data_IF_015654134926
#
_entry.id   IF_015654134926
#
_cell.length_a   1.000
_cell.length_b   1.000
_cell.length_c   1.000
_cell.angle_alpha   90.00
_cell.angle_beta   90.00
_cell.angle_gamma   90.00
#
_symmetry.space_group_name_H-M   'P 1'
#
loop_
_entity.id
_entity.type
_entity.pdbx_description
1 polymer ?
#
# COMPACT_ATOMS: atom_id res chain seq x y z
N UNK A 1 -26.47 -1.37 -4.99
CA UNK A 1 -26.49 -0.21 -4.41
C UNK A 1 -27.11 0.21 -3.07
N UNK A 2 -28.73 -0.22 -2.61
CA UNK A 2 -29.77 0.59 -1.94
C UNK A 2 -29.14 -0.09 -0.71
N UNK A 3 -28.13 -1.32 -0.44
CA UNK A 3 -28.23 -2.18 1.02
C UNK A 3 -26.58 -1.33 1.50
N UNK A 4 -26.02 -0.85 0.66
CA UNK A 4 -24.69 0.13 0.94
C UNK A 4 -25.03 0.83 1.59
N UNK A 5 -26.34 1.92 1.04
CA UNK A 5 -26.49 3.55 1.23
C UNK A 5 -27.31 3.33 2.24
N UNK A 6 -27.93 2.15 2.79
CA UNK A 6 -28.76 1.92 3.64
C UNK A 6 -28.17 1.70 5.09
N UNK A 7 -27.01 0.92 4.97
CA UNK A 7 -26.22 0.73 5.86
C UNK A 7 -25.11 1.85 6.68
N UNK A 8 -24.89 2.66 5.40
CA UNK A 8 -23.71 3.60 5.75
C UNK A 8 -24.84 4.81 6.40
N UNK A 9 -26.28 5.07 5.55
CA UNK A 9 -26.76 6.24 6.50
C UNK A 9 -26.73 5.46 8.23
N UNK A 10 -27.09 4.51 8.24
CA UNK A 10 -27.67 4.22 9.67
C UNK A 10 -26.74 3.96 11.06
N UNK A 11 -25.60 3.83 10.16
CA UNK A 11 -24.42 3.46 10.74
C UNK A 11 -23.31 4.84 11.10
N UNK A 12 -23.12 5.55 10.22
CA UNK A 12 -22.01 6.81 10.43
C UNK A 12 -22.81 7.72 11.61
N UNK A 13 -22.05 7.80 12.44
CA UNK A 13 -22.13 8.81 13.92
C UNK A 13 -23.00 8.32 14.72
N UNK A 14 -23.32 7.13 14.62
CA UNK A 14 -23.56 6.04 15.68
C UNK A 14 -22.49 6.08 16.84
N UNK A 15 -23.01 6.53 18.46
CA UNK A 15 -21.85 5.53 19.28
C UNK A 15 -23.23 4.95 20.27
N UNK A 16 -22.45 3.61 20.05
CA UNK A 16 -23.36 2.58 20.90
C UNK A 16 -23.08 2.55 22.54
N UNK A 17 -23.91 2.42 23.58
CA UNK A 17 -23.34 2.02 24.84
C UNK A 17 -23.80 0.73 25.39
N UNK A 18 -23.73 0.25 24.82
CA UNK A 18 -24.04 -1.66 25.04
C UNK A 18 -23.27 -2.64 24.23
N UNK A 19 -22.38 -3.24 24.65
CA UNK A 19 -21.39 -4.31 24.27
C UNK A 19 -22.20 -5.14 23.07
N UNK A 20 -23.35 -5.70 23.49
CA UNK A 20 -23.98 -6.59 22.75
C UNK A 20 -24.53 -5.96 20.97
N UNK A 21 -24.47 -4.30 21.11
CA UNK A 21 -24.89 -4.06 20.29
C UNK A 21 -23.81 -3.49 19.23
N UNK A 22 -22.77 -3.73 19.80
CA UNK A 22 -20.87 -3.29 19.48
C UNK A 22 -20.71 -4.48 18.49
N UNK A 23 -20.73 -5.10 19.17
CA UNK A 23 -20.37 -6.70 18.37
C UNK A 23 -21.51 -7.63 17.19
N UNK A 24 -22.70 -7.09 17.16
CA UNK A 24 -23.71 -6.91 15.93
C UNK A 24 -23.35 -6.09 14.72
N UNK A 25 -22.77 -4.79 14.94
CA UNK A 25 -21.85 -4.11 14.19
C UNK A 25 -21.27 -4.38 13.97
N UNK A 26 -19.71 -5.08 14.27
CA UNK A 26 -19.30 -5.19 13.90
C UNK A 26 -18.68 -6.35 13.51
N UNK A 27 -19.82 -7.34 13.60
CA UNK A 27 -20.36 -8.50 12.24
C UNK A 27 -20.73 -7.95 11.22
N UNK A 28 -21.55 -7.34 11.30
CA UNK A 28 -22.50 -6.54 10.17
C UNK A 28 -21.75 -6.04 9.17
N UNK A 29 -20.30 -5.26 9.94
CA UNK A 29 -19.62 -4.58 9.28
C UNK A 29 -18.48 -5.80 8.40
N UNK A 30 -18.41 -6.98 9.05
CA UNK A 30 -17.36 -7.92 8.30
C UNK A 30 -18.41 -8.68 7.15
N UNK A 31 -19.42 -8.81 7.37
CA UNK A 31 -20.48 -9.49 6.16
C UNK A 31 -20.55 -8.29 4.91
N UNK A 32 -20.51 -6.94 5.54
CA UNK A 32 -20.33 -5.87 4.23
C UNK A 32 -19.32 -6.04 3.27
N UNK A 33 -17.99 -5.73 4.55
CA UNK A 33 -16.61 -6.16 3.43
C UNK A 33 -16.35 -7.18 3.02
N UNK A 34 -16.88 -8.77 2.95
CA UNK A 34 -16.45 -10.11 2.86
C UNK A 34 -17.57 -10.26 1.50
N UNK A 35 -18.97 -9.27 1.75
CA UNK A 35 -19.93 -9.41 0.19
C UNK A 35 -19.10 -8.66 -0.86
N UNK A 36 -18.49 -7.41 -0.63
CA UNK A 36 -17.64 -6.49 -1.44
C UNK A 36 -16.54 -7.34 -2.01
N UNK A 37 -16.11 -7.95 -0.90
CA UNK A 37 -14.56 -8.73 -1.79
C UNK A 37 -15.33 -9.99 -2.80
N UNK A 38 -16.54 -10.47 -2.34
CA UNK A 38 -16.56 -11.20 -3.41
C UNK A 38 -17.53 -11.16 -4.51
N UNK A 39 -18.06 -9.66 -4.25
CA UNK A 39 -18.79 -9.31 -5.57
C UNK A 39 -17.84 -8.97 -6.54
N UNK A 40 -16.54 -8.26 -5.94
CA UNK A 40 -15.40 -7.95 -6.62
C UNK A 40 -14.64 -9.14 -7.92
N UNK A 41 -14.98 -10.05 -6.70
CA UNK A 41 -14.11 -11.85 -7.19
C UNK A 41 -14.74 -12.27 -8.07
N UNK A 42 -15.81 -11.87 -8.25
CA UNK A 42 -16.75 -12.71 -9.08
C UNK A 42 -17.30 -11.53 -10.81
N UNK A 43 -16.84 -10.64 -10.52
CA UNK A 43 -16.85 -9.69 -11.55
C UNK A 43 -15.75 -9.89 -12.48
N UNK A 44 -14.35 -10.66 -12.14
CA UNK A 44 -13.89 -11.19 -12.85
C UNK A 44 -14.08 -12.33 -13.90
N UNK A 45 -15.36 -12.72 -13.60
CA UNK A 45 -16.13 -14.07 -14.58
C UNK A 45 -16.71 -13.76 -15.44
N UNK A 46 -17.44 -12.38 -15.14
CA UNK A 46 -18.47 -11.79 -16.24
C UNK A 46 -17.87 -10.64 -16.85
N UNK A 47 -17.79 -11.35 -18.17
CA UNK A 47 -17.55 -11.02 -19.44
C UNK A 47 -18.62 -10.00 -20.12
N UNK A 48 -19.14 -9.26 -18.61
CA UNK A 48 -20.35 -8.56 -19.10
C UNK A 48 -20.06 -6.96 -20.11
N UNK A 49 -21.08 -7.70 -21.06
CA UNK A 49 -21.51 -6.32 -21.95
C UNK A 49 -20.85 -4.46 -21.92
N UNK A 50 -20.48 -4.03 -22.53
CA UNK A 50 -20.57 -2.31 -22.20
C UNK A 50 -22.08 -1.38 -21.91
N UNK A 51 -22.88 -2.06 -21.64
CA UNK A 51 -24.01 -1.47 -21.57
C UNK A 51 -23.95 -1.44 -19.85
N UNK A 52 -23.98 -1.62 -19.47
CA UNK A 52 -24.22 -1.43 -17.65
C UNK A 52 -23.23 0.13 -17.10
N UNK A 53 -24.30 0.93 -17.40
CA UNK A 53 -24.42 2.44 -16.36
C UNK A 53 -23.40 2.08 -15.08
N UNK A 54 -23.13 0.86 -14.49
CA UNK A 54 -22.86 0.88 -12.97
C UNK A 54 -22.27 -0.62 -12.66
N UNK A 55 -20.72 -1.04 -13.11
CA UNK A 55 -19.66 -1.94 -12.83
C UNK A 55 -19.79 -1.93 -11.40
N UNK A 56 -19.07 -3.44 -11.00
CA UNK A 56 -19.35 -3.86 -9.76
C UNK A 56 -18.34 -3.24 -8.89
N UNK A 57 -17.43 -2.90 -9.53
CA UNK A 57 -16.56 -2.06 -9.00
C UNK A 57 -16.69 -0.27 -8.45
N UNK A 58 -17.55 -0.23 -9.54
CA UNK A 58 -17.96 1.27 -8.53
C UNK A 58 -18.81 0.91 -7.34
N UNK A 59 -19.81 0.05 -7.31
CA UNK A 59 -20.41 -0.65 -5.70
C UNK A 59 -19.59 -1.00 -5.19
N UNK A 60 -18.18 -1.61 -5.00
CA UNK A 60 -17.32 -1.75 -4.05
C UNK A 60 -16.22 -0.56 -3.96
N UNK A 61 -16.34 0.67 -4.57
CA UNK A 61 -15.65 1.93 -4.20
C UNK A 61 -16.84 2.39 -3.66
N UNK A 62 -18.09 2.76 -3.79
CA UNK A 62 -19.06 2.92 -2.89
C UNK A 62 -19.00 2.59 -1.46
N UNK A 63 -18.82 1.00 -1.81
CA UNK A 63 -18.98 0.15 -0.02
C UNK A 63 -17.40 0.64 0.77
N UNK A 64 -16.68 0.68 0.16
CA UNK A 64 -15.48 1.20 0.79
C UNK A 64 -15.60 2.65 1.27
N UNK A 65 -16.06 4.07 0.69
CA UNK A 65 -16.66 5.07 1.23
C UNK A 65 -17.76 5.10 2.42
N UNK A 66 -18.40 3.68 2.98
CA UNK A 66 -19.06 3.60 3.96
C UNK A 66 -18.37 2.62 5.05
N UNK A 67 -17.51 2.28 4.43
CA UNK A 67 -16.59 1.11 5.41
C UNK A 67 -15.35 1.98 6.15
N UNK A 68 -14.35 2.83 5.01
CA UNK A 68 -13.18 3.38 5.26
C UNK A 68 -13.59 3.93 6.53
N UNK A 69 -14.63 5.05 7.11
CA UNK A 69 -15.03 5.91 8.11
C UNK A 69 -15.36 5.15 9.47
N UNK A 70 -15.76 3.62 9.21
CA UNK A 70 -16.18 2.76 10.30
C UNK A 70 -14.85 1.81 10.94
N UNK A 71 -13.75 2.05 10.18
CA UNK A 71 -12.56 1.66 10.55
C UNK A 71 -11.92 2.25 11.16
N UNK A 72 -12.41 2.46 12.44
CA UNK A 72 -11.13 3.01 13.31
C UNK A 72 -10.05 2.46 13.82
N UNK A 73 -8.77 2.89 14.70
CA UNK A 73 -8.37 2.16 14.82
C UNK A 73 -8.89 0.82 15.80
N UNK A 74 -9.92 1.32 16.85
CA UNK A 74 -10.18 0.13 18.41
C UNK A 74 -10.75 -1.10 17.29
N UNK A 75 -11.68 -0.89 16.15
CA UNK A 75 -12.03 -1.62 14.90
C UNK A 75 -10.99 -2.30 14.86
N UNK A 76 -10.22 -2.13 13.93
CA UNK A 76 -8.82 -2.41 13.50
C UNK A 76 -7.98 -3.54 14.32
N UNK A 77 -8.35 -3.72 15.45
CA UNK A 77 -7.61 -4.52 16.90
C UNK A 77 -8.11 -5.62 16.66
N UNK A 78 -9.61 -5.72 15.85
CA UNK A 78 -10.06 -6.86 15.39
C UNK A 78 -9.32 -7.81 14.06
N UNK A 79 -8.55 -9.04 14.23
CA UNK A 79 -7.80 -9.40 13.81
C UNK A 79 -8.37 -9.90 12.24
N UNK A 80 -9.67 -10.33 12.23
CA UNK A 80 -10.46 -10.91 11.29
C UNK A 80 -11.12 -9.52 10.50
N UNK A 81 -11.41 -8.48 10.84
CA UNK A 81 -11.79 -7.70 10.10
C UNK A 81 -11.03 -6.96 9.46
N UNK A 82 -9.66 -6.67 10.48
CA UNK A 82 -8.71 -5.93 9.69
C UNK A 82 -8.13 -6.61 8.42
N UNK A 83 -8.00 -7.73 8.78
CA UNK A 83 -7.87 -8.92 7.79
C UNK A 83 -8.31 -8.64 6.12
N UNK A 84 -10.02 -9.04 6.66
CA UNK A 84 -11.10 -8.23 5.09
C UNK A 84 -10.71 -7.09 4.58
N UNK A 85 -10.38 -6.21 5.86
CA UNK A 85 -10.66 -4.72 5.51
C UNK A 85 -9.36 -4.39 4.19
N UNK A 86 -8.43 -5.04 4.79
CA UNK A 86 -6.89 -4.78 4.14
C UNK A 86 -6.83 -5.59 2.74
N UNK A 87 -7.62 -6.71 2.53
CA UNK A 87 -8.14 -7.48 1.57
C UNK A 87 -8.71 -6.97 0.41
N UNK A 88 -9.84 -6.59 0.50
CA UNK A 88 -11.02 -5.41 0.36
C UNK A 88 -10.21 -4.77 -0.83
N UNK A 89 -9.49 -3.21 0.32
CA UNK A 89 -8.70 -2.28 -0.18
C UNK A 89 -7.29 -2.75 -1.18
N UNK A 90 -6.89 -4.04 -1.10
CA UNK A 90 -5.64 -4.43 -1.91
C UNK A 90 -6.56 -4.93 -2.90
N UNK A 91 -7.31 -5.46 -3.40
CA UNK A 91 -8.17 -6.37 -4.28
C UNK A 91 -8.47 -4.90 -4.95
N UNK A 92 -9.44 -3.48 -4.73
CA UNK A 92 -9.45 -2.26 -5.01
C UNK A 92 -8.43 -1.78 -5.91
N UNK A 93 -7.42 -1.99 -5.08
CA UNK A 93 -6.19 -1.29 -5.60
C UNK A 93 -5.09 -1.73 -7.17
N UNK A 94 -5.28 -3.46 -6.58
CA UNK A 94 -4.60 -3.96 -8.05
C UNK A 94 -5.51 -4.10 -8.94
N UNK A 95 -6.75 -4.41 -9.32
CA UNK A 95 -7.65 -4.53 -10.54
C UNK A 95 -8.35 -3.27 -10.78
N UNK A 96 -8.44 -2.70 -10.17
CA UNK A 96 -9.22 -0.76 -10.23
C UNK A 96 -7.62 0.56 -10.09
N UNK A 97 -7.07 0.51 -10.29
CA UNK A 97 -5.67 1.36 -10.03
C UNK A 97 -5.93 2.63 -10.83
N UNK A 98 -6.71 3.00 -11.85
CA UNK A 98 -7.59 3.94 -12.58
C UNK A 98 -8.51 5.03 -11.97
N UNK A 99 -9.30 4.04 -11.54
CA UNK A 99 -10.50 4.23 -10.88
C UNK A 99 -10.00 5.41 -9.10
N UNK A 100 -9.25 5.01 -8.75
CA UNK A 100 -8.51 5.34 -7.39
C UNK A 100 -8.12 6.62 -7.44
N UNK A 101 -8.00 7.32 -8.67
CA UNK A 101 -8.25 8.94 -8.98
C UNK A 101 -9.06 9.81 -9.27
N UNK A 102 -10.63 8.46 -9.06
CA UNK A 102 -11.93 9.00 -9.26
C UNK A 102 -12.24 9.35 -7.50
N UNK A 103 -11.46 8.73 -6.76
CA UNK A 103 -12.28 8.99 -5.34
C UNK A 103 -12.34 10.18 -5.13
N UNK A 104 -13.61 10.61 -4.06
CA UNK A 104 -13.70 11.57 -3.47
C UNK A 104 -12.29 12.03 -2.54
N UNK A 105 -11.53 13.19 -2.35
CA UNK A 105 -10.04 13.29 -1.71
C UNK A 105 -9.98 12.93 -0.62
N UNK A 106 -10.93 13.20 0.78
CA UNK A 106 -11.46 12.88 2.16
C UNK A 106 -11.12 11.19 1.64
N UNK A 107 -12.08 10.62 0.83
CA UNK A 107 -11.71 8.94 1.17
C UNK A 107 -10.26 8.11 0.72
N UNK A 108 -9.85 9.04 -0.77
CA UNK A 108 -8.27 8.34 -0.88
C UNK A 108 -7.52 8.84 0.08
N UNK A 109 -7.61 9.95 0.39
CA UNK A 109 -6.56 10.39 1.48
C UNK A 109 -6.85 9.02 3.03
N UNK A 110 -7.96 8.94 3.49
CA UNK A 110 -8.46 8.05 4.29
C UNK A 110 -7.55 6.36 3.86
N UNK A 111 -7.96 6.35 2.97
CA UNK A 111 -7.60 4.99 2.40
C UNK A 111 -5.52 4.82 2.71
N UNK A 112 -5.39 5.80 2.18
CA UNK A 112 -3.70 5.96 1.87
C UNK A 112 -3.07 6.12 3.24
N UNK A 113 -3.67 7.16 4.46
CA UNK A 113 -3.48 6.87 6.00
C UNK A 113 -3.57 5.59 6.06
N UNK A 114 -5.08 4.64 5.63
CA UNK A 114 -5.05 3.27 6.56
C UNK A 114 -4.15 2.29 5.75
N UNK A 115 -3.39 2.39 4.69
CA UNK A 115 -2.13 1.51 4.19
C UNK A 115 -1.06 1.83 5.24
N UNK A 116 -1.12 3.48 5.19
CA UNK A 116 0.39 3.88 5.83
C UNK A 116 0.41 2.91 7.31
N UNK A 117 -0.27 2.87 7.91
CA UNK A 117 -0.56 2.17 9.10
C UNK A 117 -0.62 1.30 9.31
N UNK A 118 -0.86 0.51 7.87
CA UNK A 118 -1.03 -1.12 7.59
C UNK A 118 0.63 -1.76 7.47
N UNK A 119 1.37 -0.63 6.73
CA UNK A 119 2.75 -0.93 6.86
C UNK A 119 3.20 -1.29 7.53
N UNK A 120 2.81 -0.53 9.32
CA UNK A 120 3.73 -0.54 10.53
C UNK A 120 3.40 -1.12 11.28
N UNK A 121 1.58 -1.31 11.27
CA UNK A 121 0.89 -2.11 12.39
C UNK A 121 0.04 -3.42 11.99
N UNK A 122 -0.39 -4.39 13.12
CA UNK A 122 -1.00 -4.89 12.42
C UNK A 122 -0.98 -6.17 11.98
N UNK A 123 0.83 -6.72 11.80
CA UNK A 123 1.03 -7.57 11.57
C UNK A 123 1.38 -7.84 10.41
N UNK A 124 2.45 -9.36 9.53
CA UNK A 124 2.78 -9.31 8.25
C UNK A 124 2.07 -9.50 7.32
N UNK A 125 1.05 -10.20 7.41
CA UNK A 125 -0.34 -10.41 6.78
C UNK A 125 -0.63 -8.94 6.26
N UNK A 126 -1.46 -8.32 7.35
CA UNK A 126 -1.15 -6.29 6.72
C UNK A 126 -0.61 -5.65 6.24
N UNK A 127 0.96 -5.83 6.52
CA UNK A 127 1.89 -5.07 6.00
C UNK A 127 2.20 -5.94 4.89
N UNK A 128 2.15 -6.98 4.09
CA UNK A 128 2.06 -7.68 3.24
C UNK A 128 1.05 -7.06 2.00
N UNK A 129 -0.46 -6.91 2.54
CA UNK A 129 -1.61 -6.86 1.53
C UNK A 129 -1.11 -4.87 0.92
N UNK A 130 -0.45 -4.10 2.64
CA UNK A 130 -0.58 -2.67 1.46
C UNK A 130 0.77 -2.45 1.27
N UNK A 131 1.90 -3.31 1.16
CA UNK A 131 3.18 -3.42 0.13
C UNK A 131 2.52 -3.74 -1.61
N UNK A 132 1.97 -4.33 -1.48
CA UNK A 132 0.94 -5.27 -2.70
C UNK A 132 0.10 -4.30 -3.52
N UNK A 133 -0.60 -3.67 -2.22
CA UNK A 133 -1.32 -2.40 -2.69
C UNK A 133 -0.99 -1.16 -3.32
N UNK A 134 0.54 -0.95 -2.76
CA UNK A 134 1.65 0.32 -3.08
C UNK A 134 2.02 -0.17 -4.30
N UNK A 135 2.81 -1.38 -4.26
CA UNK A 135 3.63 -1.73 -5.85
C UNK A 135 2.59 -1.62 -6.98
N UNK A 136 1.20 -1.87 -6.79
CA UNK A 136 0.40 -1.77 -8.03
C UNK A 136 -0.18 -0.60 -8.16
N UNK A 137 -0.42 0.41 -7.19
CA UNK A 137 -0.36 1.58 -7.48
C UNK A 137 0.80 2.53 -7.94
N UNK A 138 1.30 2.12 -7.64
CA UNK A 138 3.12 2.92 -8.03
C UNK A 138 3.30 2.63 -9.43
N UNK A 139 2.92 0.86 -9.52
CA UNK A 139 3.44 0.27 -11.25
C UNK A 139 2.38 1.10 -12.17
N UNK A 140 1.06 1.46 -11.56
CA UNK A 140 -0.06 2.23 -12.67
C UNK A 140 0.54 3.59 -12.70
N UNK A 141 0.68 4.59 -11.30
CA UNK A 141 1.26 5.90 -11.52
C UNK A 141 2.50 5.86 -12.81
N UNK A 142 3.36 5.11 -12.39
CA UNK A 142 4.43 5.05 -13.49
C UNK A 142 4.41 4.70 -14.88
N UNK A 143 2.99 4.09 -15.31
CA UNK A 143 2.95 3.74 -16.67
C UNK A 143 2.04 4.68 -16.94
N UNK A 144 1.28 5.46 -16.23
CA UNK A 144 1.00 6.78 -16.97
C UNK A 144 1.71 7.84 -17.31
N UNK A 145 2.52 8.03 -15.90
CA UNK A 145 3.56 9.12 -16.18
C UNK A 145 4.17 9.30 -17.43
N UNK A 146 4.29 7.81 -17.92
CA UNK A 146 5.40 7.23 -19.26
C UNK A 146 4.47 8.13 -20.05
N UNK A 147 3.56 7.91 -20.50
CA UNK A 147 2.42 8.06 -21.41
C UNK A 147 1.94 9.82 -21.30
N UNK A 148 3.09 10.64 -20.48
CA UNK A 148 2.33 11.72 -19.97
C UNK A 148 0.78 12.43 -19.51
N UNK A 149 0.39 11.33 -19.10
CA UNK A 149 -0.36 11.67 -18.02
C UNK A 149 -0.38 11.70 -16.27
N UNK A 150 -0.51 12.89 -16.02
CA UNK A 150 -0.71 13.66 -14.47
C UNK A 150 -1.67 12.64 -14.07
N UNK A 151 -1.19 12.06 -12.74
CA UNK A 151 -1.76 10.98 -11.84
C UNK A 151 -1.95 11.81 -10.51
N UNK A 152 -2.96 12.29 -10.13
CA UNK A 152 -2.78 12.77 -8.36
C UNK A 152 -2.36 11.92 -7.54
N UNK A 153 -2.34 10.69 -7.35
CA UNK A 153 -1.49 9.84 -6.43
C UNK A 153 0.00 9.86 -6.52
N UNK A 154 1.11 10.52 -7.47
CA UNK A 154 1.99 10.37 -7.79
C UNK A 154 2.62 11.45 -6.50
N UNK A 155 2.19 12.16 -5.78
CA UNK A 155 2.99 12.98 -4.76
C UNK A 155 2.54 12.52 -3.54
N UNK A 156 1.62 11.56 -3.46
CA UNK A 156 1.51 10.57 -1.84
C UNK A 156 2.50 9.14 -1.91
N UNK A 157 2.88 8.82 -3.36
CA UNK A 157 3.45 7.83 -3.59
C UNK A 157 5.01 8.77 -3.54
N UNK A 158 5.21 9.76 -3.02
CA UNK A 158 6.59 9.98 -2.64
C UNK A 158 6.33 9.87 -1.27
N UNK A 159 5.93 10.21 -0.38
CA UNK A 159 5.60 10.32 1.16
C UNK A 159 6.02 8.34 1.39
N UNK A 160 5.34 7.59 0.64
CA UNK A 160 5.16 6.47 0.84
C UNK A 160 6.74 5.75 0.55
N UNK A 161 7.41 6.50 -0.31
CA UNK A 161 8.43 5.71 -0.74
C UNK A 161 9.61 6.30 0.69
N UNK A 162 9.71 7.33 1.15
CA UNK A 162 10.06 7.45 2.47
C UNK A 162 9.85 6.37 3.53
N UNK A 163 8.62 6.92 3.75
CA UNK A 163 7.83 5.92 4.60
C UNK A 163 8.96 4.13 4.87
N UNK A 164 8.64 3.58 3.27
CA UNK A 164 9.36 2.37 2.91
C UNK A 164 10.76 2.35 3.27
N UNK A 165 11.48 3.12 2.73
CA UNK A 165 12.76 3.29 2.95
C UNK A 165 13.07 3.52 4.61
N UNK A 166 12.95 4.50 5.37
CA UNK A 166 13.14 4.54 6.49
C UNK A 166 12.49 2.57 7.16
N UNK A 167 11.83 2.43 6.99
CA UNK A 167 11.06 0.84 7.29
C UNK A 167 12.13 0.18 7.28
N UNK A 168 12.61 -0.04 5.95
CA UNK A 168 13.88 -1.06 5.06
C UNK A 168 14.72 -0.93 6.33
N UNK A 169 15.10 0.39 6.71
CA UNK A 169 16.86 0.94 6.50
C UNK A 169 17.04 0.58 8.32
N UNK A 170 15.98 1.39 8.71
CA UNK A 170 16.20 2.00 10.76
C UNK A 170 15.57 1.22 10.95
N UNK A 171 14.02 0.31 10.91
CA UNK A 171 13.60 -0.47 11.83
C UNK A 171 13.84 -1.90 11.46
N UNK A 172 13.80 -3.19 12.20
CA UNK A 172 13.38 -4.44 11.94
C UNK A 172 12.76 -4.68 11.22
N UNK A 173 13.52 -5.45 10.59
CA UNK A 173 12.37 -5.88 8.71
C UNK A 173 12.20 -7.39 8.83
N UNK A 174 11.23 -7.88 8.59
CA UNK A 174 10.73 -9.46 8.72
C UNK A 174 11.32 -9.67 7.26
N UNK A 175 11.92 -10.35 6.69
CA UNK A 175 12.67 -11.62 5.34
C UNK A 175 11.51 -11.93 4.65
N UNK A 176 10.39 -12.64 5.78
CA UNK A 176 9.30 -12.95 4.60
C UNK A 176 8.72 -12.08 3.63
N UNK A 177 8.73 -10.86 4.43
CA UNK A 177 8.25 -9.53 3.34
C UNK A 177 8.99 -9.35 2.33
N UNK A 178 10.28 -9.62 2.03
CA UNK A 178 11.05 -9.05 1.05
C UNK A 178 10.54 -8.78 -0.36
N UNK A 179 10.33 -10.12 -0.85
CA UNK A 179 9.31 -9.77 -2.09
C UNK A 179 8.51 -8.61 -2.43
N UNK A 180 6.84 -8.63 -1.44
CA UNK A 180 6.50 -7.80 -2.04
C UNK A 180 6.92 -6.33 -1.33
N UNK A 181 7.90 -5.89 -0.49
CA UNK A 181 8.84 -4.77 -0.16
C UNK A 181 9.14 -4.36 -1.30
N UNK A 182 10.56 -5.63 -2.35
CA UNK A 182 11.17 -4.96 -3.09
C UNK A 182 10.45 -5.09 -4.25
N UNK A 183 9.12 -5.21 -4.72
CA UNK A 183 8.12 -4.74 -5.58
C UNK A 183 7.98 -3.23 -5.77
N UNK A 184 7.54 -3.15 -4.57
CA UNK A 184 6.79 -1.75 -3.95
C UNK A 184 7.87 -0.97 -3.96
N UNK A 185 9.11 -1.17 -3.14
CA UNK A 185 10.08 -0.06 -3.10
C UNK A 185 10.38 0.47 -4.52
N UNK A 186 10.80 -0.79 -5.62
CA UNK A 186 11.61 -0.26 -6.93
C UNK A 186 10.43 0.57 -7.49
N UNK A 187 9.02 -0.04 -7.71
CA UNK A 187 7.93 0.51 -7.97
C UNK A 187 7.83 1.76 -7.69
N UNK A 188 7.87 2.37 -6.63
CA UNK A 188 8.23 3.80 -5.99
C UNK A 188 9.34 4.22 -6.22
N UNK A 189 10.83 3.47 -5.89
CA UNK A 189 11.98 4.23 -7.15
C UNK A 189 11.70 4.91 -8.34
N UNK A 190 10.79 4.36 -9.10
CA UNK A 190 10.90 4.35 -10.66
C UNK A 190 9.92 5.73 -10.74
N UNK A 191 9.20 5.70 -9.90
CA UNK A 191 8.09 7.14 -9.75
C UNK A 191 8.99 8.01 -9.26
N UNK A 192 9.95 8.43 -8.34
CA UNK A 192 10.64 8.99 -7.48
C UNK A 192 11.98 9.20 -7.72
N UNK A 193 12.70 8.94 -8.31
CA UNK A 193 14.27 8.57 -8.60
C UNK A 193 15.21 9.92 -8.14
N UNK A 194 14.67 11.26 -8.25
CA UNK A 194 15.42 12.33 -7.67
C UNK A 194 15.49 12.20 -6.06
N UNK A 195 13.84 12.23 -5.68
CA UNK A 195 13.71 11.65 -4.38
C UNK A 195 14.86 11.16 -3.33
N UNK A 196 14.60 9.28 -3.94
CA UNK A 196 15.48 8.45 -3.47
C UNK A 196 16.58 8.96 -3.78
N UNK A 197 17.18 9.33 -4.74
CA UNK A 197 18.60 10.08 -4.76
C UNK A 197 19.07 10.74 -3.37
N UNK A 198 17.77 11.89 -3.24
CA UNK A 198 18.02 12.69 -1.84
C UNK A 198 17.89 11.98 -0.44
N UNK A 199 17.08 10.92 -0.52
CA UNK A 199 16.68 10.12 0.88
C UNK A 199 18.10 9.47 1.01
N UNK A 200 19.17 8.66 -0.22
CA UNK A 200 20.01 8.88 0.64
C UNK A 200 21.34 9.28 0.50
N UNK A 201 21.56 10.42 -0.13
CA UNK A 201 22.46 11.93 0.79
C UNK A 201 22.14 12.40 1.62
N UNK A 202 21.05 12.03 1.91
CA UNK A 202 20.52 12.67 3.19
C UNK A 202 21.11 11.69 4.58
N UNK A 203 20.87 10.00 3.93
CA UNK A 203 21.61 8.81 5.00
C UNK A 203 23.08 9.59 5.38
N UNK A 204 23.79 9.11 4.11
CA UNK A 204 24.87 9.27 4.09
C UNK A 204 25.42 10.87 4.58
N UNK A 205 24.73 11.66 4.68
CA UNK A 205 25.27 12.98 5.34
C UNK A 205 25.14 12.94 6.99
N UNK A 206 23.88 12.27 7.54
CA UNK A 206 23.93 12.06 9.20
C UNK A 206 25.15 10.97 9.46
N UNK A 207 25.95 10.13 8.39
CA UNK A 207 27.01 9.40 9.35
C UNK A 207 28.32 10.33 9.99
N UNK A 208 28.55 9.90 11.10
CA UNK A 208 29.86 10.35 11.57
C UNK A 208 31.03 9.77 11.25
N UNK A 209 30.67 8.48 10.78
CA UNK A 209 32.20 7.31 10.75
C UNK A 209 32.14 6.82 8.95
N UNK A 210 33.67 7.58 8.75
CA UNK A 210 34.02 7.28 7.18
C UNK A 210 33.64 6.24 6.81
N UNK A 211 33.83 5.53 7.69
CA UNK A 211 33.85 3.87 7.22
C UNK A 211 32.49 3.24 7.16
N UNK A 212 31.57 3.36 7.90
CA UNK A 212 30.10 3.02 7.74
C UNK A 212 29.61 4.34 6.37
N UNK A 213 29.88 5.14 6.46
CA UNK A 213 29.71 6.18 5.12
C UNK A 213 29.86 5.52 3.80
N UNK A 214 31.08 4.58 3.75
CA UNK A 214 31.82 4.28 2.61
C UNK A 214 30.97 2.94 2.24
N UNK A 215 31.00 2.14 3.83
CA UNK A 215 30.39 0.87 3.33
C UNK A 215 28.52 0.82 2.73
N UNK A 216 28.10 2.36 2.97
CA UNK A 216 26.88 2.89 2.88
C UNK A 216 26.61 3.11 1.41
N UNK A 217 27.59 3.88 0.94
CA UNK A 217 27.83 4.37 -0.26
C UNK A 217 28.20 2.93 -1.06
N UNK A 218 28.73 2.10 -1.25
CA UNK A 218 29.25 1.14 -1.62
C UNK A 218 27.81 0.16 -2.22
N UNK A 219 27.32 -0.23 -0.93
CA UNK A 219 25.79 -0.85 -0.45
C UNK A 219 24.74 -0.43 -1.59
N UNK A 220 24.67 1.06 -1.38
CA UNK A 220 23.47 1.51 -2.34
C UNK A 220 24.10 1.94 -3.84
N UNK A 221 25.21 1.62 -4.31
CA UNK A 221 25.66 1.52 -5.53
C UNK A 221 25.24 -0.10 -6.20
N UNK A 222 25.63 -0.69 -5.53
CA UNK A 222 25.20 -2.38 -5.59
C UNK A 222 23.85 -2.23 -5.97
N UNK A 223 23.11 -2.09 -4.73
CA UNK A 223 21.54 -2.06 -5.31
C UNK A 223 20.75 -1.21 -6.03
N UNK A 224 21.14 0.25 -6.36
CA UNK A 224 20.81 0.84 -7.61
C UNK A 224 21.89 1.27 -8.40
N UNK A 225 22.94 0.70 -9.05
CA UNK A 225 23.79 1.12 -10.18
C UNK A 225 23.90 2.06 -10.93
N UNK A 226 24.43 3.27 -11.05
CA UNK A 226 24.46 4.04 -12.11
C UNK A 226 24.02 4.23 -13.58
N UNK A 227 23.94 2.38 -14.18
CA UNK A 227 23.84 1.74 -15.58
C UNK A 227 22.24 1.67 -15.73
N UNK A 228 21.86 1.48 -14.35
CA UNK A 228 20.57 0.43 -14.49
C UNK A 228 19.38 1.09 -15.14
N UNK A 229 18.65 1.03 -15.55
CA UNK A 229 17.14 0.99 -16.48
C UNK A 229 16.71 0.20 -15.19
N UNK A 230 15.99 1.56 -14.79
CA UNK A 230 15.01 1.58 -13.81
C UNK A 230 13.58 1.12 -14.67
N UNK A 231 13.49 0.42 -14.63
CA UNK A 231 12.10 -0.21 -15.18
C UNK A 231 11.61 -1.64 -14.50
N UNK A 232 9.96 -1.61 -14.76
CA UNK A 232 9.37 -2.46 -13.98
C UNK A 232 9.15 -3.79 -14.54
N UNK A 233 9.83 -4.36 -15.33
CA UNK A 233 9.71 -5.47 -15.79
C UNK A 233 10.47 -6.55 -15.09
N UNK A 234 9.90 -8.10 -15.49
CA UNK A 234 10.29 -9.39 -14.73
C UNK A 234 11.74 -8.88 -14.15
N UNK A 235 12.61 -8.90 -15.46
CA UNK A 235 13.90 -9.34 -14.78
C UNK A 235 14.83 -8.01 -14.13
N UNK A 236 14.34 -7.19 -14.33
CA UNK A 236 14.89 -5.92 -13.02
C UNK A 236 14.03 -5.89 -11.75
N UNK A 237 12.75 -6.89 -11.70
CA UNK A 237 12.39 -6.96 -10.18
C UNK A 237 12.87 -7.88 -9.42
N UNK A 238 13.23 -9.15 -10.51
CA UNK A 238 13.94 -10.27 -9.78
C UNK A 238 15.29 -9.57 -9.22
N UNK A 239 16.05 -9.17 -10.33
CA UNK A 239 17.59 -8.63 -9.97
C UNK A 239 17.59 -7.67 -8.55
N UNK A 240 16.73 -6.40 -8.56
CA UNK A 240 16.40 -5.77 -7.70
C UNK A 240 16.21 -6.17 -6.28
N UNK A 241 15.03 -7.57 -6.14
CA UNK A 241 14.86 -8.07 -4.80
C UNK A 241 16.49 -8.73 -4.67
N UNK A 242 17.15 -9.54 -5.27
CA UNK A 242 18.58 -9.93 -5.06
C UNK A 242 19.35 -9.35 -4.23
N UNK A 243 19.67 -7.65 -5.11
CA UNK A 243 20.48 -6.82 -4.92
C UNK A 243 19.57 -6.29 -2.80
N UNK A 244 18.48 -6.25 -3.34
CA UNK A 244 17.64 -5.69 -2.06
C UNK A 244 18.00 -6.27 -0.71
N UNK A 245 18.33 -8.45 -0.89
CA UNK A 245 18.39 -9.15 0.09
C UNK A 245 19.78 -8.79 0.60
N UNK A 246 20.41 -8.60 -0.32
CA UNK A 246 21.93 -8.37 0.05
C UNK A 246 22.49 -7.24 0.37
N UNK A 247 22.15 -6.27 0.01
CA UNK A 247 21.60 -4.60 0.88
C UNK A 247 21.71 -5.08 2.09
N UNK A 248 20.09 -5.73 2.69
CA UNK A 248 19.61 -5.38 3.88
C UNK A 248 20.76 -6.35 4.67
N UNK A 249 20.75 -7.76 4.42
CA UNK A 249 21.92 -8.26 5.29
C UNK A 249 23.45 -7.82 5.70
N UNK A 250 23.94 -6.91 4.50
CA UNK A 250 25.03 -6.03 4.71
C UNK A 250 24.64 -4.88 5.64
N UNK A 251 23.86 -4.45 5.33
CA UNK A 251 23.58 -3.18 6.16
C UNK A 251 22.88 -3.06 7.10
N UNK A 252 21.78 -3.37 7.38
CA UNK A 252 21.65 -4.06 8.98
C UNK A 252 22.28 -4.04 10.33
N UNK A 253 23.26 -5.19 9.87
CA UNK A 253 24.10 -5.33 10.44
C UNK A 253 24.83 -4.30 11.25
N UNK A 254 25.63 -2.64 10.76
CA UNK A 254 26.04 -2.01 11.22
C UNK A 254 25.21 -0.72 11.52
N UNK A 255 23.99 -0.38 10.73
CA UNK A 255 23.26 0.96 10.77
C UNK A 255 22.22 0.63 11.76
N UNK A 256 21.95 -0.97 12.33
CA UNK A 256 20.98 -0.52 13.46
C UNK A 256 21.76 -1.15 14.99
N UNK A 257 22.78 -1.34 14.71
CA UNK A 257 23.64 -1.23 15.87
C UNK A 257 23.80 -0.35 16.62
N UNK A 258 22.95 0.10 17.60
CA UNK A 258 23.13 1.44 18.62
C UNK A 258 23.50 0.69 19.73
#
# INVERSE_FOLDING_TARGET
MALVQTYGKCNLGKVSEETLTEEEQLNDLLLLIKLLTNLLSKDILDFGSEDQKVSAADVALYGLHVIIPLMSSEVLKFPVLCSEFFKLTTYVCEMYPAKMSLLPQDLFKNLMTSLEVGLTNYGPDVTKMSLEALSSLATHCFLEIQKNVKVPIHEILQHFLKTLFDMLLLQSFDMDLLQPAAEAFLALICCHQMYYTELVRSLLAQQTDQVVCQRLLDAFNQLTPSDMKLSLDRLNKVQFRKSLDVFLGSVKGFLCVK
#
